data_IF_445635595473
#
_entry.id   IF_445635595473
#
_cell.length_a   1.000
_cell.length_b   1.000
_cell.length_c   1.000
_cell.angle_alpha   90.00
_cell.angle_beta   90.00
_cell.angle_gamma   90.00
#
_symmetry.space_group_name_H-M   'P 1'
#
loop_
_entity.id
_entity.type
_entity.pdbx_description
1 polymer ?
#
# COMPACT_ATOMS: atom_id res chain seq x y z
N UNK A 1 -33.24 37.71 26.85
CA UNK A 1 -33.03 36.71 26.49
C UNK A 1 -32.06 36.65 25.68
N UNK A 2 -30.88 35.64 26.80
CA UNK A 2 -29.35 35.26 25.91
C UNK A 2 -29.89 34.73 24.99
N UNK A 3 -29.04 34.84 23.60
CA UNK A 3 -28.79 34.46 22.74
C UNK A 3 -27.59 32.75 22.70
N UNK A 4 -28.17 32.23 22.33
CA UNK A 4 -26.93 30.67 22.49
C UNK A 4 -26.92 30.89 21.36
N UNK A 5 -25.18 31.10 21.26
CA UNK A 5 -24.27 31.03 20.13
C UNK A 5 -24.18 29.10 20.06
N UNK A 6 -24.64 28.43 18.92
CA UNK A 6 -23.96 27.39 18.66
C UNK A 6 -22.87 27.44 18.37
N UNK A 7 -21.72 27.19 18.93
CA UNK A 7 -20.36 27.31 18.36
C UNK A 7 -20.22 25.43 18.04
N UNK A 8 -20.12 25.29 16.86
CA UNK A 8 -20.09 24.17 15.80
C UNK A 8 -18.95 24.15 16.03
N UNK A 9 -18.21 23.63 17.27
CA UNK A 9 -16.75 22.81 17.22
C UNK A 9 -16.74 21.53 15.97
N UNK A 10 -16.50 22.39 14.80
CA UNK A 10 -15.98 21.67 14.00
C UNK A 10 -14.50 20.57 14.57
N UNK A 11 -15.09 19.93 15.28
CA UNK A 11 -13.89 18.32 15.57
C UNK A 11 -13.56 18.08 14.15
N UNK A 12 -12.50 18.62 13.24
CA UNK A 12 -12.01 17.73 12.01
C UNK A 12 -11.97 16.54 12.11
N UNK A 13 -12.80 15.71 11.91
CA UNK A 13 -12.47 14.34 11.98
C UNK A 13 -11.33 13.90 11.20
N UNK A 14 -10.35 13.87 12.28
CA UNK A 14 -9.18 12.77 11.42
C UNK A 14 -9.56 11.36 10.98
N UNK A 15 -9.29 11.00 10.08
CA UNK A 15 -9.03 9.53 9.69
C UNK A 15 -9.04 8.53 11.00
N UNK A 16 -9.84 7.70 10.95
CA UNK A 16 -10.13 6.66 11.97
C UNK A 16 -9.16 5.61 10.91
N UNK A 17 -7.79 5.35 11.21
CA UNK A 17 -6.69 4.69 10.90
C UNK A 17 -7.17 3.08 11.06
N UNK A 18 -7.65 2.32 9.76
CA UNK A 18 -7.39 1.08 10.06
C UNK A 18 -6.24 -0.18 10.25
N UNK A 19 -6.82 -0.90 11.82
CA UNK A 19 -5.13 -1.53 12.40
C UNK A 19 -5.19 -2.83 11.51
N UNK A 20 -5.90 -3.04 10.11
CA UNK A 20 -5.48 -3.91 9.36
C UNK A 20 -6.11 -3.89 7.96
N UNK A 21 -4.87 -4.31 7.26
CA UNK A 21 -5.05 -4.20 5.77
C UNK A 21 -4.57 -5.07 4.47
N UNK A 22 -5.29 -5.60 4.01
CA UNK A 22 -5.17 -7.35 3.24
C UNK A 22 -5.18 -8.12 4.52
N UNK A 23 -6.09 -8.11 5.80
CA UNK A 23 -6.32 -8.79 6.68
C UNK A 23 -4.92 -9.54 6.98
N UNK A 24 -4.04 -8.65 7.34
CA UNK A 24 -2.69 -8.33 8.09
C UNK A 24 -2.81 -7.06 8.71
N UNK A 25 -1.95 -6.90 10.04
CA UNK A 25 -1.68 -6.06 10.52
C UNK A 25 -0.97 -4.98 9.78
N UNK A 26 -1.48 -3.11 10.05
CA UNK A 26 -0.78 -2.49 9.51
C UNK A 26 -0.23 -1.36 10.20
N UNK A 27 0.33 -0.67 10.51
CA UNK A 27 0.90 0.20 11.53
C UNK A 27 0.52 1.71 10.90
N UNK A 28 -0.38 2.12 11.75
CA UNK A 28 -1.09 3.35 11.77
C UNK A 28 -0.27 4.77 11.05
N UNK A 29 1.30 4.93 11.68
CA UNK A 29 2.38 5.59 10.70
C UNK A 29 3.13 5.34 9.76
N UNK A 30 3.00 3.67 9.31
CA UNK A 30 3.22 3.49 8.26
C UNK A 30 1.66 3.44 6.76
N UNK A 31 1.17 3.22 6.92
CA UNK A 31 -0.62 3.94 6.06
C UNK A 31 -0.63 5.13 6.08
N UNK A 32 -0.67 6.11 7.32
CA UNK A 32 -1.43 7.54 7.49
C UNK A 32 -0.82 8.31 6.08
N UNK A 33 0.50 8.40 5.98
CA UNK A 33 1.59 9.25 5.05
C UNK A 33 0.52 9.01 3.44
N UNK A 34 0.01 7.91 3.15
CA UNK A 34 -0.09 7.41 2.19
C UNK A 34 -1.74 7.84 1.82
N UNK A 35 -2.84 8.36 3.07
CA UNK A 35 -4.13 8.74 3.12
C UNK A 35 -4.73 10.13 3.02
N UNK A 36 -5.34 10.31 2.40
CA UNK A 36 -6.26 11.80 3.21
C UNK A 36 -5.83 11.81 4.35
N UNK A 37 -6.12 13.63 4.99
CA UNK A 37 -5.98 13.51 6.67
C UNK A 37 -7.62 13.17 7.01
N UNK A 38 -8.72 13.53 6.17
CA UNK A 38 -9.52 12.99 6.80
C UNK A 38 -10.66 12.28 5.77
N UNK A 39 -11.99 11.95 6.00
CA UNK A 39 -12.56 11.20 5.56
C UNK A 39 -12.85 9.66 6.43
N UNK A 40 -14.22 9.25 5.68
CA UNK A 40 -14.31 7.81 6.00
C UNK A 40 -13.32 6.88 5.28
N UNK A 41 -12.40 5.71 5.53
CA UNK A 41 -11.99 4.62 5.38
C UNK A 41 -12.62 3.49 5.64
N UNK A 42 -12.67 3.15 4.32
CA UNK A 42 -13.31 1.12 3.92
C UNK A 42 -12.39 0.69 3.32
N UNK A 43 -12.08 -0.42 3.83
CA UNK A 43 -11.36 -1.54 3.71
C UNK A 43 -12.16 -2.79 2.79
N UNK A 44 -11.51 -3.35 1.58
CA UNK A 44 -12.09 -4.58 0.61
C UNK A 44 -11.53 -5.08 0.29
N UNK A 45 -11.71 -6.61 0.38
CA UNK A 45 -10.56 -7.83 -0.31
C UNK A 45 -11.71 -8.29 -1.14
N UNK A 46 -10.98 -8.90 -2.26
CA UNK A 46 -11.34 -9.94 -3.05
C UNK A 46 -10.47 -10.81 -3.25
N UNK A 47 -11.03 -12.55 -3.45
CA UNK A 47 -10.16 -13.56 -3.92
C UNK A 47 -10.63 -14.19 -4.46
N UNK A 48 -10.46 -14.31 -5.62
CA UNK A 48 -10.03 -14.88 -6.92
C UNK A 48 -8.78 -16.12 -6.93
N UNK A 49 -8.20 -15.79 -8.59
CA UNK A 49 -7.18 -16.23 -8.95
C UNK A 49 -5.82 -15.31 -8.03
N UNK A 50 -5.66 -13.97 -7.46
CA UNK A 50 -5.36 -13.50 -6.86
C UNK A 50 -5.64 -13.04 -5.66
N UNK A 51 -5.43 -12.16 -4.34
CA UNK A 51 -5.62 -11.44 -3.59
C UNK A 51 -5.82 -10.14 -3.88
N UNK A 52 -7.23 -9.47 -3.95
CA UNK A 52 -6.98 -7.77 -4.09
C UNK A 52 -7.34 -7.26 -3.19
N UNK A 53 -6.75 -6.17 -2.44
CA UNK A 53 -7.16 -5.63 -1.55
C UNK A 53 -7.20 -3.91 -2.29
N UNK A 54 -8.24 -3.42 -1.36
CA UNK A 54 -8.27 -1.86 -1.95
C UNK A 54 -8.94 -1.15 -0.37
N UNK A 55 -8.16 -0.11 -0.43
CA UNK A 55 -8.59 1.20 0.44
C UNK A 55 -9.48 2.37 -0.13
N UNK A 56 -10.35 2.22 0.00
CA UNK A 56 -11.50 3.73 0.12
C UNK A 56 -11.14 5.30 0.81
N UNK A 57 -11.07 6.33 0.51
CA UNK A 57 -11.54 7.26 1.79
C UNK A 57 -12.60 7.90 0.74
N UNK A 58 -13.81 8.25 1.45
CA UNK A 58 -15.15 8.71 1.77
C UNK A 58 -15.43 8.32 -0.06
N UNK A 59 -15.11 7.04 -0.49
CA UNK A 59 -15.78 6.13 -1.44
C UNK A 59 -14.99 6.11 -2.54
N UNK A 60 -13.51 7.08 -2.58
CA UNK A 60 -12.59 7.23 -3.80
C UNK A 60 -11.33 6.18 -3.41
N UNK A 61 -11.73 5.04 -3.95
CA UNK A 61 -10.14 4.09 -3.85
C UNK A 61 -8.53 5.20 -3.83
N UNK A 62 -7.99 5.06 -2.81
CA UNK A 62 -6.94 5.69 -2.49
C UNK A 62 -5.37 4.74 -2.75
N UNK A 63 -5.76 3.17 -1.79
CA UNK A 63 -4.72 2.43 -2.42
C UNK A 63 -4.96 0.71 -2.95
N UNK A 64 -4.18 0.75 -3.55
CA UNK A 64 -5.22 -0.69 -4.28
C UNK A 64 -3.57 -1.50 -4.25
N UNK A 65 -3.46 -2.95 -3.44
CA UNK A 65 -2.86 -3.97 -3.58
C UNK A 65 -3.19 -5.26 -4.28
N UNK A 66 -2.69 -6.16 -5.29
CA UNK A 66 -2.90 -7.23 -5.66
C UNK A 66 -1.55 -8.28 -5.68
N UNK A 67 -2.12 -9.11 -5.19
CA UNK A 67 -1.08 -10.16 -4.23
C UNK A 67 -1.07 -11.36 -4.91
N UNK A 68 -0.13 -11.96 -5.74
CA UNK A 68 0.18 -13.22 -6.86
C UNK A 68 0.86 -14.44 -6.04
N UNK A 69 1.06 -15.12 -5.76
CA UNK A 69 1.37 -16.19 -5.89
C UNK A 69 2.54 -16.34 -7.12
N UNK A 70 3.64 -16.45 -7.20
CA UNK A 70 4.67 -16.54 -8.66
C UNK A 70 5.48 -17.57 -8.16
N UNK A 71 5.81 -19.03 -9.37
CA UNK A 71 7.18 -19.62 -9.06
C UNK A 71 8.22 -19.24 -10.31
N UNK A 72 8.32 -18.17 -10.93
CA UNK A 72 9.32 -17.41 -11.85
C UNK A 72 9.30 -16.34 -11.35
N UNK A 73 10.69 -15.50 -11.55
CA UNK A 73 10.65 -14.07 -11.55
C UNK A 73 9.89 -13.27 -12.59
N UNK A 74 9.51 -12.10 -12.52
CA UNK A 74 9.66 -11.48 -13.54
C UNK A 74 9.93 -10.81 -14.51
N UNK A 75 10.05 -11.01 -15.34
CA UNK A 75 11.26 -10.57 -16.88
C UNK A 75 11.25 -9.25 -16.85
N UNK A 76 12.67 -8.67 -17.50
CA UNK A 76 13.34 -7.58 -17.04
C UNK A 76 12.19 -6.49 -17.59
N UNK A 77 11.17 -6.86 -18.40
CA UNK A 77 9.93 -5.92 -18.95
C UNK A 77 9.31 -5.53 -17.83
N UNK A 78 9.18 -6.37 -17.29
CA UNK A 78 7.81 -5.29 -16.25
C UNK A 78 8.71 -4.69 -15.00
N UNK A 79 9.77 -5.10 -14.96
CA UNK A 79 10.89 -3.98 -14.56
C UNK A 79 10.45 -2.22 -15.04
N UNK A 80 11.55 -2.66 -15.95
CA UNK A 80 11.35 -1.45 -16.97
C UNK A 80 10.28 -0.59 -17.10
N UNK A 81 9.07 -1.41 -17.32
CA UNK A 81 7.69 -0.38 -17.14
C UNK A 81 7.35 -0.19 -15.99
N UNK A 82 7.27 -0.83 -14.78
CA UNK A 82 7.26 -0.67 -13.62
C UNK A 82 8.03 1.00 -12.99
N UNK A 83 9.32 1.19 -14.00
CA UNK A 83 10.26 2.10 -13.82
C UNK A 83 9.96 3.43 -14.69
N UNK A 84 9.36 3.11 -15.87
CA UNK A 84 8.83 4.15 -16.55
C UNK A 84 6.96 4.91 -15.59
N UNK A 85 6.51 3.81 -15.15
CA UNK A 85 4.78 4.21 -15.40
C UNK A 85 4.92 4.95 -14.09
N UNK A 86 5.11 4.18 -13.13
CA UNK A 86 5.82 5.06 -11.32
C UNK A 86 6.45 6.31 -11.69
N UNK A 87 5.85 7.46 -10.75
CA UNK A 87 6.29 8.70 -10.49
C UNK A 87 7.61 8.50 -9.36
N UNK A 88 8.79 9.02 -9.66
CA UNK A 88 10.10 9.28 -9.18
C UNK A 88 10.29 7.18 -9.07
N UNK A 89 10.03 6.49 -9.91
CA UNK A 89 10.31 5.06 -9.74
C UNK A 89 12.13 4.55 -9.84
N UNK A 90 12.36 3.46 -8.90
CA UNK A 90 14.03 3.23 -9.49
C UNK A 90 13.60 2.17 -8.56
N UNK A 91 14.59 0.95 -8.31
CA UNK A 91 15.19 0.09 -7.67
C UNK A 91 15.47 0.54 -6.34
N UNK A 92 14.69 0.31 -5.57
CA UNK A 92 15.02 0.13 -4.00
C UNK A 92 15.41 -1.14 -3.37
N UNK A 93 16.53 -0.37 -2.59
CA UNK A 93 16.61 -1.55 -1.15
C UNK A 93 15.47 -1.73 -0.60
N UNK A 94 15.14 -2.90 -0.04
CA UNK A 94 13.96 -3.04 1.12
C UNK A 94 14.77 -4.25 2.10
N UNK A 95 13.93 -3.76 3.33
CA UNK A 95 14.21 -4.47 4.45
C UNK A 95 13.87 -6.47 4.36
N UNK A 96 12.76 -6.78 3.19
CA UNK A 96 12.58 -8.06 2.94
C UNK A 96 13.81 -8.22 1.91
N UNK A 97 13.52 -9.64 1.95
CA UNK A 97 14.25 -10.55 0.80
C UNK A 97 13.48 -10.52 -0.57
N UNK A 98 13.77 -9.72 -1.71
CA UNK A 98 13.26 -9.49 -3.18
C UNK A 98 14.28 -8.50 -3.82
N UNK A 99 13.07 -8.20 -4.96
CA UNK A 99 13.23 -7.07 -5.96
C UNK A 99 11.79 -6.23 -5.63
N UNK A 100 12.22 -5.24 -5.52
CA UNK A 100 11.39 -3.95 -5.37
C UNK A 100 11.60 -2.33 -6.39
N UNK A 101 10.84 -2.17 -7.30
CA UNK A 101 10.61 -1.00 -7.89
C UNK A 101 9.38 -0.23 -7.22
N UNK A 102 9.82 0.80 -6.60
CA UNK A 102 9.14 1.95 -5.93
C UNK A 102 8.97 3.22 -6.80
N UNK A 103 8.12 3.97 -6.61
CA UNK A 103 7.59 4.87 -6.85
C UNK A 103 6.74 5.84 -5.82
N UNK A 104 6.85 6.68 -6.32
CA UNK A 104 5.72 7.85 -5.17
C UNK A 104 3.92 7.58 -5.91
N UNK A 105 4.03 6.86 -6.35
CA UNK A 105 2.41 6.16 -6.63
C UNK A 105 1.89 5.10 -6.72
N UNK A 106 2.85 4.28 -6.38
CA UNK A 106 3.15 2.77 -6.95
C UNK A 106 4.33 2.04 -6.75
N UNK A 107 3.88 0.62 -6.60
CA UNK A 107 5.46 -0.43 -5.99
C UNK A 107 4.79 -1.32 -7.51
N UNK A 108 6.46 -2.14 -7.97
CA UNK A 108 6.14 -3.51 -8.63
C UNK A 108 7.11 -3.85 -7.97
N UNK A 109 6.66 -5.16 -6.95
CA UNK A 109 7.80 -6.01 -5.97
C UNK A 109 7.47 -7.27 -5.90
N UNK A 110 8.83 -8.22 -6.00
CA UNK A 110 8.44 -9.84 -5.65
C UNK A 110 9.12 -10.42 -4.77
N UNK A 111 8.52 -10.33 -3.70
CA UNK A 111 9.00 -11.04 -1.99
C UNK A 111 10.02 -12.10 -2.33
N UNK A 112 11.06 -12.87 -1.85
CA UNK A 112 11.01 -14.24 -1.74
C UNK A 112 10.05 -14.88 -0.72
N UNK A 113 9.34 -16.04 -1.37
CA UNK A 113 8.64 -17.12 -0.40
C UNK A 113 9.05 -18.41 -0.46
N UNK A 114 9.60 -19.05 -0.72
CA UNK A 114 9.82 -20.33 -0.70
C UNK A 114 8.83 -21.60 -0.95
N UNK A 115 7.96 -21.22 -0.14
CA UNK A 115 6.69 -22.34 0.02
C UNK A 115 5.74 -21.37 0.08
N UNK A 116 4.38 -21.22 -0.27
CA UNK A 116 3.69 -22.41 -1.23
C UNK A 116 4.36 -22.03 -2.88
N UNK A 117 5.01 -21.14 -2.81
CA UNK A 117 5.44 -20.55 -4.08
C UNK A 117 7.24 -20.11 -3.92
N UNK A 118 7.93 -19.84 -5.20
CA UNK A 118 8.97 -19.59 -4.82
C UNK A 118 9.71 -17.87 -4.57
N UNK A 119 8.18 -16.87 -4.92
CA UNK A 119 7.75 -15.55 -4.98
C UNK A 119 6.53 -15.29 -4.50
N UNK A 120 6.44 -13.70 -3.94
CA UNK A 120 5.04 -13.29 -3.66
C UNK A 120 5.25 -12.35 -4.55
N UNK A 121 4.67 -11.87 -5.47
CA UNK A 121 4.32 -10.55 -6.14
C UNK A 121 3.58 -9.61 -5.53
N UNK A 122 3.69 -8.38 -5.14
CA UNK A 122 2.72 -7.00 -5.02
C UNK A 122 2.82 -6.21 -6.32
N UNK A 123 1.39 -6.01 -6.75
CA UNK A 123 1.31 -4.75 -7.44
C UNK A 123 0.48 -3.76 -6.98
N UNK A 124 1.24 -2.70 -6.45
CA UNK A 124 0.90 -1.69 -5.34
C UNK A 124 0.20 -0.41 -6.28
N UNK A 125 -0.89 0.19 -6.16
CA UNK A 125 -1.09 1.46 -6.75
C UNK A 125 -1.75 2.53 -6.09
N UNK A 126 -0.85 3.53 -5.92
CA UNK A 126 -1.88 4.89 -5.16
C UNK A 126 -2.52 6.03 -6.28
N UNK A 127 -3.47 6.05 -5.83
CA UNK A 127 -4.90 7.35 -6.58
C UNK A 127 -4.79 8.23 -5.54
N UNK A 128 -5.15 9.94 -6.34
CA UNK A 128 -5.68 10.60 -5.22
C UNK A 128 -4.38 11.91 -5.42
N UNK A 129 -5.36 12.57 -4.17
CA UNK A 129 -4.23 13.93 -4.41
C UNK A 129 -3.22 14.04 -3.83
N UNK A 130 -3.34 13.09 -2.51
CA UNK A 130 -2.27 12.58 -1.26
C UNK A 130 -0.67 12.23 -2.00
N UNK A 131 -1.10 11.59 -3.16
CA UNK A 131 0.32 11.11 -4.18
C UNK A 131 1.37 12.22 -4.56
N UNK A 132 2.29 12.22 -3.93
CA UNK A 132 3.43 13.24 -3.62
C UNK A 132 4.45 12.77 -4.63
N UNK A 133 4.44 12.97 -6.19
CA UNK A 133 5.25 12.92 -7.18
C UNK A 133 6.70 13.74 -6.86
N UNK A 134 7.24 12.83 -5.85
CA UNK A 134 8.66 13.32 -5.04
C UNK A 134 9.00 12.21 -4.55
N UNK A 135 10.87 12.41 -4.51
CA UNK A 135 11.60 11.26 -3.76
C UNK A 135 11.38 10.96 -2.35
N UNK A 136 10.33 12.02 -1.90
CA UNK A 136 9.28 12.11 -0.09
C UNK A 136 8.62 10.97 -0.71
N UNK A 137 7.23 11.01 -1.71
CA UNK A 137 6.41 10.31 -1.89
C UNK A 137 6.84 8.97 -2.35
N UNK A 138 7.70 9.12 -2.69
CA UNK A 138 8.17 7.51 -2.80
C UNK A 138 8.69 6.35 -1.55
N UNK A 139 9.34 7.27 -0.66
CA UNK A 139 9.69 7.07 0.78
C UNK A 139 8.70 6.51 1.93
N UNK A 140 7.47 7.21 1.19
CA UNK A 140 6.30 7.17 2.13
C UNK A 140 5.58 5.82 1.69
N UNK A 141 5.65 5.19 0.44
CA UNK A 141 5.63 3.97 0.05
C UNK A 141 6.28 3.14 0.73
N UNK A 142 7.65 3.43 0.39
CA UNK A 142 8.62 2.87 0.78
C UNK A 142 8.06 2.06 2.65
N UNK A 143 8.03 3.17 3.10
CA UNK A 143 7.40 2.79 4.53
C UNK A 143 6.54 1.72 4.96
N UNK A 144 5.21 2.12 4.10
CA UNK A 144 4.14 1.49 3.66
C UNK A 144 4.55 -0.31 3.39
N UNK A 145 5.62 -0.12 2.41
CA UNK A 145 5.79 -1.44 2.02
C UNK A 145 6.89 -2.46 2.83
N UNK A 146 7.70 -1.63 3.67
CA UNK A 146 8.42 -2.47 4.51
C UNK A 146 7.64 -3.28 5.93
N UNK A 147 6.95 -2.13 6.20
CA UNK A 147 5.73 -2.52 7.43
C UNK A 147 4.76 -3.98 6.46
N UNK A 148 4.07 -3.87 5.21
CA UNK A 148 3.49 -4.45 4.92
C UNK A 148 3.78 -5.98 4.32
N UNK A 149 4.75 -5.72 3.33
CA UNK A 149 4.68 -6.97 2.79
C UNK A 149 5.73 -8.12 3.84
N UNK A 150 6.51 -7.58 4.87
CA UNK A 150 6.82 -9.25 5.81
C UNK A 150 5.56 -9.62 6.36
N UNK A 151 4.27 -8.54 6.91
CA UNK A 151 3.44 -8.81 7.32
C UNK A 151 2.03 -10.26 6.43
N UNK A 152 2.21 -9.78 5.37
CA UNK A 152 1.56 -10.58 3.88
C UNK A 152 2.35 -11.41 3.89
N UNK A 153 3.47 -11.80 3.75
CA UNK A 153 4.22 -13.01 3.47
C UNK A 153 4.95 -13.91 4.50
N UNK A 154 4.55 -13.33 5.49
CA UNK A 154 4.28 -14.24 6.99
C UNK A 154 3.02 -14.90 6.93
N UNK A 155 2.07 -14.39 6.86
CA UNK A 155 0.45 -14.95 6.59
C UNK A 155 -0.11 -15.72 5.65
N UNK A 156 0.89 -15.82 4.46
CA UNK A 156 0.86 -16.90 3.52
C UNK A 156 1.84 -18.36 3.96
N UNK A 157 2.60 -17.93 5.26
CA UNK A 157 3.58 -19.21 5.18
C UNK A 157 4.41 -19.52 4.30
N UNK A 158 4.65 -18.12 4.00
CA UNK A 158 6.59 -18.15 3.25
C UNK A 158 7.67 -19.08 4.27
N UNK A 159 8.44 -19.08 3.72
CA UNK A 159 9.58 -20.06 4.57
C UNK A 159 10.96 -19.38 4.04
N UNK A 160 11.31 -18.87 3.36
CA UNK A 160 12.18 -18.21 2.78
C UNK A 160 12.62 -16.69 3.40
#
# INVERSE_FOLDING_TARGET
MVALVLVVSGCSKGIDMPKSFCDVAVRGDSLAPLLPSEGEVAVSKGELRDVICNLSVDGIQTLNVRISKIDKQLPAEDWANAISEFAQAGRRRTAFPGIAVIGANGALITANCGSPAAYVQFDVKLTGKQVQSSEAGAKKVQAFLEDFVPNVTKKLGCTG
#
